data_IF_789186072320
#
_entry.id   IF_789186072320
#
_cell.length_a   1.000
_cell.length_b   1.000
_cell.length_c   1.000
_cell.angle_alpha   90.00
_cell.angle_beta   90.00
_cell.angle_gamma   90.00
#
_symmetry.space_group_name_H-M   'P 1'
#
loop_
_entity.id
_entity.type
_entity.pdbx_description
1 polymer ?
#
# COMPACT_ATOMS: atom_id res chain seq x y z
N UNK A 1 -9.01 -16.39 4.83
CA UNK A 1 -8.95 -14.42 3.68
C UNK A 1 -8.13 -14.83 2.58
N UNK A 2 -7.94 -14.15 1.70
CA UNK A 2 -6.28 -14.78 0.26
C UNK A 2 -6.32 -13.08 0.13
N UNK A 3 -4.94 -12.63 0.56
CA UNK A 3 -4.47 -10.99 0.20
C UNK A 3 -5.00 -10.72 -0.72
N UNK A 4 -5.05 -11.37 -2.29
CA UNK A 4 -5.20 -10.74 -3.34
C UNK A 4 -6.95 -10.26 -3.61
N UNK A 5 -7.74 -10.71 -3.04
CA UNK A 5 -8.93 -10.60 -2.92
C UNK A 5 -9.07 -9.55 -1.79
N UNK A 6 -8.63 -9.12 -0.88
CA UNK A 6 -8.91 -7.87 0.15
C UNK A 6 -7.89 -6.76 -1.10
N UNK A 7 -6.73 -6.96 -1.49
CA UNK A 7 -6.08 -6.22 -3.01
C UNK A 7 -7.52 -5.98 -4.00
N UNK A 8 -7.43 -6.99 -4.45
CA UNK A 8 -9.15 -6.74 -5.35
C UNK A 8 -10.00 -5.72 -4.80
N UNK A 9 -10.77 -5.71 -3.52
CA UNK A 9 -11.65 -4.86 -2.95
C UNK A 9 -11.02 -3.50 -2.69
N UNK A 10 -9.99 -3.38 -2.37
CA UNK A 10 -9.60 -2.39 -2.15
C UNK A 10 -9.38 -0.96 -3.51
N UNK A 11 -8.79 -1.67 -4.34
CA UNK A 11 -8.52 -1.38 -6.21
C UNK A 11 -10.20 -1.31 -6.19
N UNK A 12 -10.81 -1.60 -6.09
CA UNK A 12 -12.55 -1.12 -6.54
C UNK A 12 -12.85 -0.26 -5.80
N UNK A 13 -13.06 -0.12 -4.73
CA UNK A 13 -13.34 0.73 -4.09
C UNK A 13 -12.98 1.67 -4.33
N UNK A 14 -11.36 2.33 -4.15
CA UNK A 14 -10.92 3.14 -4.69
C UNK A 14 -11.01 3.84 -6.65
N UNK A 15 -11.58 2.82 -6.83
CA UNK A 15 -12.03 2.90 -8.46
C UNK A 15 -13.24 3.42 -8.52
N UNK A 16 -14.20 3.44 -7.70
CA UNK A 16 -14.95 4.27 -7.38
C UNK A 16 -16.92 3.35 -7.64
N UNK A 17 -16.00 2.02 -7.83
CA UNK A 17 -17.02 0.68 -8.03
C UNK A 17 -17.97 0.22 -7.67
N UNK A 18 -17.93 0.55 -6.39
CA UNK A 18 -18.83 0.12 -5.40
C UNK A 18 -18.83 -1.78 -5.13
N UNK A 19 -17.70 -2.31 -5.64
CA UNK A 19 -17.97 -3.78 -5.15
C UNK A 19 -18.69 -4.39 -4.09
N UNK A 20 -19.72 -5.37 -4.28
CA UNK A 20 -19.84 -5.97 -3.14
C UNK A 20 -19.66 -7.79 -3.55
N UNK A 21 -20.06 -8.52 -2.69
CA UNK A 21 -20.45 -9.96 -1.86
C UNK A 21 -20.55 -10.80 -3.24
N UNK A 22 -21.50 -10.39 -4.16
CA UNK A 22 -21.49 -11.35 -5.34
C UNK A 22 -20.40 -10.67 -6.21
N UNK A 23 -20.38 -9.19 -6.74
CA UNK A 23 -18.82 -9.30 -7.43
C UNK A 23 -17.73 -10.15 -6.82
N UNK A 24 -17.46 -10.31 -5.96
CA UNK A 24 -16.21 -10.53 -5.67
C UNK A 24 -16.64 -12.70 -5.60
N UNK A 25 -18.12 -12.75 -5.25
CA UNK A 25 -18.18 -14.32 -4.96
C UNK A 25 -17.78 -14.83 -7.04
N UNK A 26 -18.01 -13.59 -7.79
CA UNK A 26 -18.35 -14.52 -9.45
C UNK A 26 -16.95 -14.26 -9.79
N UNK A 27 -16.28 -13.13 -9.43
CA UNK A 27 -14.49 -13.23 -9.67
C UNK A 27 -14.10 -13.58 -9.50
N UNK A 28 -14.02 -14.51 -8.16
CA UNK A 28 -12.97 -15.93 -7.69
C UNK A 28 -13.62 -17.06 -7.54
N UNK A 29 -14.25 -16.78 -7.68
CA UNK A 29 -15.27 -18.68 -7.91
C UNK A 29 -15.40 -18.99 -6.80
N UNK A 30 -15.62 -18.51 -5.86
CA UNK A 30 -16.20 -18.71 -4.18
C UNK A 30 -17.38 -18.51 -3.95
N UNK A 31 -17.91 -18.97 -2.63
CA UNK A 31 -19.22 -18.83 -2.36
C UNK A 31 -19.78 -17.39 -1.63
N UNK A 32 -20.57 -16.69 -2.17
CA UNK A 32 -21.15 -15.99 -0.92
C UNK A 32 -20.77 -15.55 0.47
N UNK A 33 -20.78 -16.52 0.94
CA UNK A 33 -20.13 -16.54 2.34
C UNK A 33 -19.37 -16.13 2.75
N UNK A 34 -18.13 -16.80 2.11
CA UNK A 34 -16.86 -16.75 1.95
C UNK A 34 -15.98 -15.28 1.78
N UNK A 35 -17.12 -14.61 0.32
CA UNK A 35 -16.86 -13.37 0.06
C UNK A 35 -17.41 -12.48 1.04
N UNK A 36 -18.45 -12.17 1.83
CA UNK A 36 -18.90 -11.97 2.89
C UNK A 36 -17.82 -11.79 4.11
N UNK A 37 -17.31 -12.75 4.28
CA UNK A 37 -16.04 -13.03 5.38
C UNK A 37 -14.95 -12.08 4.82
N UNK A 38 -14.40 -11.78 3.42
CA UNK A 38 -13.53 -11.02 3.15
C UNK A 38 -13.94 -9.17 3.15
N UNK A 39 -15.13 -9.61 3.26
CA UNK A 39 -15.40 -7.52 3.55
C UNK A 39 -15.84 -7.45 5.35
N UNK A 40 -16.17 -8.97 6.05
CA UNK A 40 -16.27 -8.42 7.47
C UNK A 40 -14.58 -8.14 7.71
N UNK A 41 -13.75 -9.14 7.50
CA UNK A 41 -12.27 -8.99 8.00
C UNK A 41 -11.63 -7.44 7.44
N UNK A 42 -11.88 -7.12 6.55
CA UNK A 42 -11.73 -5.42 5.88
C UNK A 42 -11.97 -4.66 6.96
N UNK A 43 -13.15 -4.76 7.31
CA UNK A 43 -13.79 -3.89 8.31
C UNK A 43 -13.30 -3.88 9.73
N UNK A 44 -13.59 -5.42 10.26
CA UNK A 44 -13.49 -5.98 11.83
C UNK A 44 -12.58 -6.10 12.27
N UNK A 45 -11.09 -6.40 11.16
CA UNK A 45 -10.26 -7.04 11.63
C UNK A 45 -8.89 -6.20 11.59
N UNK A 46 -9.45 -5.26 10.20
CA UNK A 46 -8.38 -4.06 9.36
C UNK A 46 -8.71 -3.42 9.49
N UNK A 47 -9.97 -2.50 10.74
CA UNK A 47 -10.36 -1.75 11.00
C UNK A 47 -10.53 -0.46 9.46
N UNK A 48 -11.03 -1.48 8.04
CA UNK A 48 -11.59 -0.28 7.06
C UNK A 48 -12.27 0.44 7.62
N UNK A 49 -13.04 1.86 7.23
CA UNK A 49 -13.85 2.51 7.23
C UNK A 49 -14.97 2.18 6.24
N UNK A 50 -15.50 0.91 6.12
CA UNK A 50 -16.40 0.60 4.82
C UNK A 50 -17.91 0.56 5.28
N UNK A 51 -18.66 0.84 4.32
CA UNK A 51 -20.12 1.31 4.65
C UNK A 51 -20.74 0.64 3.19
N UNK A 52 -21.83 0.21 3.65
CA UNK A 52 -22.64 -0.17 2.60
C UNK A 52 -23.71 1.24 2.05
N UNK A 53 -23.26 0.90 0.41
CA UNK A 53 -24.22 2.06 -0.37
C UNK A 53 -25.75 1.74 -0.84
N UNK A 54 -27.11 1.71 -0.27
CA UNK A 54 -27.83 1.46 -1.14
C UNK A 54 -28.47 2.21 -2.61
N UNK A 55 -27.87 3.01 -3.01
CA UNK A 55 -27.90 3.82 -4.15
C UNK A 55 -26.78 2.83 -4.84
N UNK A 56 -26.09 2.57 -4.82
CA UNK A 56 -24.89 1.87 -5.66
C UNK A 56 -25.02 0.38 -5.86
N UNK A 57 -25.87 -0.18 -4.56
CA UNK A 57 -25.68 -1.71 -4.49
C UNK A 57 -24.46 -2.21 -4.08
N UNK A 58 -23.17 -1.52 -3.16
CA UNK A 58 -22.28 -2.31 -3.04
C UNK A 58 -21.08 -1.16 -1.87
N UNK A 59 -20.02 -1.69 -1.45
CA UNK A 59 -19.56 -1.17 -0.75
C UNK A 59 -18.57 0.20 -1.04
N UNK A 60 -18.50 1.24 0.02
CA UNK A 60 -17.09 2.32 -0.57
C UNK A 60 -16.64 2.26 1.06
N UNK A 61 -15.67 3.36 0.93
CA UNK A 61 -15.00 3.96 2.17
C UNK A 61 -15.30 5.39 2.69
N UNK A 62 -15.59 5.53 3.59
CA UNK A 62 -16.10 6.90 4.23
C UNK A 62 -15.14 8.01 4.26
N UNK A 63 -13.82 7.18 4.40
CA UNK A 63 -12.78 8.45 4.35
C UNK A 63 -11.64 7.88 3.64
N UNK A 64 -11.15 8.43 2.79
CA UNK A 64 -9.57 8.09 1.47
C UNK A 64 -8.62 7.89 2.77
N UNK A 65 -8.76 8.32 3.35
CA UNK A 65 -7.19 8.43 4.67
C UNK A 65 -6.73 6.69 4.93
N UNK A 66 -7.71 5.89 4.98
CA UNK A 66 -7.72 4.16 4.78
C UNK A 66 -6.56 3.73 4.05
N UNK A 67 -5.56 3.22 4.31
CA UNK A 67 -4.55 2.95 3.33
C UNK A 67 -4.52 1.14 3.63
N UNK A 68 -5.01 -0.30 2.75
CA UNK A 68 -5.01 -1.64 3.27
C UNK A 68 -3.65 -1.95 3.46
N UNK A 69 -3.28 -2.63 4.84
CA UNK A 69 -2.04 -3.16 5.33
C UNK A 69 -1.08 -3.76 4.12
N UNK A 70 -0.07 -3.11 3.76
CA UNK A 70 0.57 -3.81 2.38
C UNK A 70 1.25 -5.65 3.26
N UNK A 71 2.15 -6.23 2.49
CA UNK A 71 2.96 -7.19 2.75
C UNK A 71 4.09 -6.57 3.53
N UNK A 72 4.75 -6.70 5.24
CA UNK A 72 5.90 -5.79 5.74
C UNK A 72 6.99 -6.37 4.60
N UNK A 73 7.34 -4.84 4.40
CA UNK A 73 8.78 -4.82 3.53
C UNK A 73 9.81 -5.04 4.56
N UNK A 74 10.76 -5.96 4.47
CA UNK A 74 11.57 -6.01 5.83
C UNK A 74 13.20 -4.57 5.42
N UNK A 75 13.48 -4.60 6.09
CA UNK A 75 14.53 -3.64 6.24
C UNK A 75 15.72 -3.70 5.02
N UNK A 76 15.95 -5.50 4.86
CA UNK A 76 16.84 -5.86 3.86
C UNK A 76 16.14 -5.62 2.30
N UNK A 77 14.78 -5.96 2.05
CA UNK A 77 14.14 -5.88 1.13
C UNK A 77 14.09 -4.17 0.98
N UNK A 78 13.82 -3.58 1.37
CA UNK A 78 13.83 -2.23 1.47
C UNK A 78 15.44 -1.25 1.07
N UNK A 79 16.40 -1.64 1.68
CA UNK A 79 17.61 -0.77 1.43
C UNK A 79 17.84 -1.68 -0.16
N UNK A 80 17.55 -2.95 -0.46
CA UNK A 80 17.63 -3.64 -1.93
C UNK A 80 17.05 -2.84 -2.65
N UNK A 81 15.68 -2.15 -2.56
CA UNK A 81 14.89 -1.40 -3.65
C UNK A 81 15.25 -0.04 -3.68
N UNK A 82 16.05 0.60 -2.53
CA UNK A 82 16.29 1.68 -2.85
C UNK A 82 17.67 1.65 -3.31
N UNK A 83 18.66 1.22 -3.21
CA UNK A 83 19.95 0.37 -4.00
C UNK A 83 19.85 0.18 -5.56
N UNK A 84 18.76 -0.38 -5.74
CA UNK A 84 18.00 -0.68 -7.17
C UNK A 84 17.97 1.41 -7.53
N UNK A 85 17.05 1.67 -6.88
CA UNK A 85 16.14 2.62 -7.23
C UNK A 85 17.53 4.02 -7.67
N UNK A 86 18.42 3.69 -6.91
CA UNK A 86 19.72 5.07 -6.65
C UNK A 86 20.51 4.73 -7.99
N UNK A 87 21.09 2.91 -8.69
CA UNK A 87 20.85 2.55 -9.38
C UNK A 87 20.47 2.94 -10.94
N UNK A 88 19.25 2.98 -10.72
CA UNK A 88 18.90 3.22 -12.24
C UNK A 88 18.33 4.72 -12.14
N UNK A 89 18.53 5.77 -11.33
CA UNK A 89 18.59 6.93 -11.06
C UNK A 89 19.86 7.81 -11.99
N UNK A 90 20.84 6.74 -11.22
CA UNK A 90 22.52 7.45 -12.05
C UNK A 90 22.38 7.04 -12.94
N UNK A 91 22.02 5.96 -14.14
CA UNK A 91 21.76 5.36 -15.66
C UNK A 91 20.61 6.36 -15.75
N UNK A 92 19.42 6.64 -15.62
CA UNK A 92 18.36 7.01 -16.44
C UNK A 92 18.81 9.03 -16.06
N UNK A 93 19.72 9.58 -17.06
CA UNK A 93 19.91 11.05 -16.50
C UNK A 93 19.19 11.78 -16.18
N UNK A 94 18.16 12.68 -15.49
CA UNK A 94 17.43 13.46 -14.90
C UNK A 94 15.77 13.26 -15.36
N UNK A 95 15.38 12.18 -16.11
CA UNK A 95 14.25 11.73 -16.49
C UNK A 95 13.75 10.27 -15.68
N UNK A 96 14.24 9.77 -14.97
CA UNK A 96 13.93 9.03 -13.97
C UNK A 96 12.98 8.85 -13.59
N UNK A 97 11.66 7.98 -13.41
CA UNK A 97 10.50 7.68 -12.99
C UNK A 97 10.26 7.53 -11.29
N UNK A 98 11.34 7.15 -11.00
CA UNK A 98 11.65 6.72 -9.49
C UNK A 98 12.51 8.24 -8.71
N UNK A 99 13.06 9.33 -9.55
CA UNK A 99 13.71 10.06 -8.74
C UNK A 99 12.63 11.04 -7.66
N UNK A 100 11.39 10.85 -7.59
CA UNK A 100 10.19 11.40 -6.99
C UNK A 100 10.51 10.37 -5.27
N UNK A 101 10.22 8.81 -5.71
CA UNK A 101 10.22 8.31 -4.85
C UNK A 101 11.21 8.26 -4.16
N UNK A 102 12.40 8.22 -4.63
CA UNK A 102 13.96 8.50 -3.97
C UNK A 102 13.75 9.15 -2.87
N UNK A 103 13.39 10.99 -3.09
CA UNK A 103 13.56 11.71 -2.33
C UNK A 103 12.57 11.73 -0.59
N UNK A 104 11.39 11.14 -1.19
CA UNK A 104 10.29 10.52 -0.05
C UNK A 104 11.11 9.81 0.43
N UNK A 105 11.76 8.37 0.34
CA UNK A 105 12.16 7.61 1.08
C UNK A 105 13.19 8.02 2.08
N UNK A 106 13.94 9.12 1.77
CA UNK A 106 15.08 9.29 1.99
C UNK A 106 14.59 11.08 2.88
N UNK A 107 13.69 11.25 3.34
CA UNK A 107 13.65 11.69 4.75
C UNK A 107 14.01 11.53 5.56
N UNK A 108 15.17 12.45 6.43
CA UNK A 108 15.81 12.08 7.22
C UNK A 108 15.29 11.79 8.45
N UNK A 109 15.77 10.51 8.90
CA UNK A 109 14.83 10.40 10.42
C UNK A 109 15.58 11.17 11.63
N UNK A 110 14.62 11.89 11.83
CA UNK A 110 15.09 13.06 12.94
C UNK A 110 14.89 12.23 14.21
N UNK A 111 15.30 11.50 14.45
CA UNK A 111 15.93 10.92 15.45
C UNK A 111 16.78 11.48 16.70
N UNK A 112 16.57 12.38 17.68
CA UNK A 112 17.31 12.90 18.75
C UNK A 112 18.47 11.72 18.90
N UNK A 113 19.77 11.17 18.57
CA UNK A 113 20.42 10.98 19.28
C UNK A 113 21.74 11.52 20.59
N UNK A 114 21.00 10.76 21.49
CA UNK A 114 21.80 11.42 23.04
C UNK A 114 23.36 11.31 23.02
N UNK A 115 24.27 11.10 21.83
CA UNK A 115 25.92 10.96 21.92
C UNK A 115 26.13 11.67 20.64
N UNK A 116 26.76 13.08 20.72
CA UNK A 116 27.17 13.77 19.53
C UNK A 116 28.07 13.53 18.48
N UNK A 117 27.91 12.29 17.75
CA UNK A 117 28.07 12.26 16.13
C UNK A 117 27.26 12.04 15.56
N UNK A 118 27.32 13.31 14.41
CA UNK A 118 26.78 13.47 12.99
C UNK A 118 27.52 12.62 12.07
N UNK A 119 26.80 11.21 11.85
CA UNK A 119 27.30 10.62 10.75
C UNK A 119 26.69 10.81 9.85
N UNK A 120 27.47 11.94 8.88
CA UNK A 120 27.26 12.30 7.15
C UNK A 120 27.23 10.42 6.91
N UNK A 121 25.93 9.75 6.54
CA UNK A 121 25.99 8.98 5.36
C UNK A 121 25.79 9.73 3.81
N UNK A 122 27.29 9.56 3.75
CA UNK A 122 27.78 10.57 2.65
C UNK A 122 27.17 9.64 1.01
N UNK A 123 26.95 10.39 0.12
CA UNK A 123 26.59 9.86 -0.81
C UNK A 123 27.41 8.91 -1.74
N UNK A 124 26.95 7.69 -2.42
CA UNK A 124 27.97 6.52 -2.93
C UNK A 124 28.72 7.19 -3.97
N UNK A 125 30.04 7.75 -3.74
CA UNK A 125 30.79 8.20 -4.73
C UNK A 125 31.11 6.69 -4.92
N UNK A 126 31.49 6.21 -6.46
CA UNK A 126 31.52 5.10 -7.39
C UNK A 126 31.99 3.97 -6.52
#
# INVERSE_FOLDING_TARGET
MRLHRLQWIDTQIRAGRYPNTRDLADEFEISRRQALRDFEYLRDSLGAPLEYSAAHRGYYYTTDVYTLPGPYVTRSERNLLTSLASYYAGMAGRDSPFATAYAEAHEPDRGKGSDGMTLYVTAPLL
#
